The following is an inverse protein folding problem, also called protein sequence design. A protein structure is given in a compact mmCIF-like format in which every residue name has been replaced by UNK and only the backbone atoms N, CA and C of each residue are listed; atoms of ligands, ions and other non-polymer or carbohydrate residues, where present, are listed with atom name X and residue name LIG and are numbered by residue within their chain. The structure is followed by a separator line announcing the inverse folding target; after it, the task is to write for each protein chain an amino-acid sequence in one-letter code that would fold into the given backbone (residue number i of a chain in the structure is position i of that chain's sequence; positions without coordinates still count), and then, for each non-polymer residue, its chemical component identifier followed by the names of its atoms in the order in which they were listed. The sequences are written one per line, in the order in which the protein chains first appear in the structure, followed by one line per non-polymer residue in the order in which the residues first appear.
data_IF_495841199250
#
_entry.id   IF_495841199250
#
_cell.length_a   1.000
_cell.length_b   1.000
_cell.length_c   1.000
_cell.angle_alpha   90.00
_cell.angle_beta   90.00
_cell.angle_gamma   90.00
#
_symmetry.space_group_name_H-M   'P 1'
#
loop_
_entity.id
_entity.type
_entity.pdbx_description
1 polymer ?
#
# COMPACT_ATOMS: atom_id res chain seq x y z
N UNK A 1 21.61 9.24 -0.94
CA UNK A 1 20.11 9.59 -1.90
C UNK A 1 19.15 8.72 -0.74
N UNK A 2 18.06 9.74 -0.86
CA UNK A 2 17.11 9.60 -0.20
C UNK A 2 15.72 8.35 -0.80
N UNK A 3 15.50 7.37 -0.90
CA UNK A 3 14.86 6.42 -1.27
C UNK A 3 13.59 6.73 -1.15
N UNK A 4 12.45 7.33 -2.64
CA UNK A 4 10.87 7.56 -2.24
C UNK A 4 10.12 6.82 -2.87
N UNK A 5 9.23 5.83 -1.81
CA UNK A 5 7.93 5.65 -2.13
C UNK A 5 7.21 5.52 -3.28
N UNK A 6 6.90 4.79 -4.46
CA UNK A 6 5.96 5.83 -5.47
C UNK A 6 5.26 4.25 -5.49
N UNK A 7 4.97 3.57 -5.01
CA UNK A 7 4.23 2.28 -5.43
C UNK A 7 4.08 1.28 -3.77
N UNK A 8 2.84 0.96 -3.47
CA UNK A 8 2.64 -0.68 -2.37
C UNK A 8 2.05 -1.27 -2.80
N UNK A 9 2.42 -2.42 -2.56
CA UNK A 9 1.39 -3.66 -3.15
C UNK A 9 0.76 -3.96 -1.81
N UNK A 10 -0.36 -4.02 -1.05
CA UNK A 10 -0.73 -4.73 -0.15
C UNK A 10 -2.17 -5.62 -0.29
N UNK A 11 -2.34 -6.72 0.54
CA UNK A 11 -3.44 -7.71 0.59
C UNK A 11 -4.98 -6.42 1.20
N UNK A 12 -5.65 -7.28 0.70
CA UNK A 12 -7.21 -6.86 0.84
C UNK A 12 -7.65 -6.47 2.21
N UNK A 13 -6.39 -6.39 3.32
CA UNK A 13 -7.13 -7.19 5.14
C UNK A 13 -7.58 -5.61 5.15
N UNK A 14 -7.95 -5.52 6.33
CA UNK A 14 -9.03 -4.04 6.96
C UNK A 14 -7.64 -2.94 7.92
N UNK A 15 -6.44 -3.46 7.65
CA UNK A 15 -6.20 -2.31 7.63
C UNK A 15 -4.97 -1.41 6.80
N UNK A 16 -5.20 -1.96 5.39
CA UNK A 16 -5.34 -1.44 4.18
C UNK A 16 -6.23 -0.85 3.36
N UNK A 17 -6.95 -1.55 3.24
CA UNK A 17 -8.45 -0.96 2.43
C UNK A 17 -9.83 -0.94 3.22
N UNK A 18 -10.86 -0.80 3.03
CA UNK A 18 -11.79 -0.68 3.40
C UNK A 18 -12.48 -1.91 2.41
N UNK A 19 -12.65 -3.10 3.70
CA UNK A 19 -13.41 -4.33 3.21
C UNK A 19 -14.13 -4.67 2.59
N UNK A 20 -14.07 -5.73 1.07
CA UNK A 20 -14.78 -5.80 0.00
C UNK A 20 -14.54 -4.81 -0.88
N UNK A 21 -13.35 -4.03 -1.11
CA UNK A 21 -12.64 -3.70 -1.79
C UNK A 21 -11.85 -4.43 -3.21
N UNK A 22 -12.16 -4.42 -4.21
CA UNK A 22 -11.28 -4.76 -5.23
C UNK A 22 -10.35 -3.86 -6.15
N UNK A 23 -10.41 -2.70 -5.63
CA UNK A 23 -9.13 -2.03 -5.84
C UNK A 23 -9.27 -0.65 -4.90
N UNK A 24 -7.82 -0.36 -4.65
CA UNK A 24 -7.49 1.02 -3.70
C UNK A 24 -8.46 2.00 -4.25
N UNK A 25 -8.66 2.71 -3.08
CA UNK A 25 -9.59 3.79 -3.33
C UNK A 25 -8.78 5.26 -3.22
N UNK A 26 -6.90 4.67 -3.17
CA UNK A 26 -6.59 5.78 -3.01
C UNK A 26 -6.33 7.18 -4.21
N UNK A 27 -6.68 6.44 -5.58
CA UNK A 27 -6.59 7.52 -6.50
C UNK A 27 -7.93 8.43 -6.70
N UNK A 28 -9.41 7.69 -6.09
CA UNK A 28 -10.27 8.71 -6.25
C UNK A 28 -10.18 9.43 -4.50
N UNK A 29 -9.15 8.93 -3.76
CA UNK A 29 -9.25 9.79 -2.39
C UNK A 29 -8.41 10.80 -2.88
N UNK A 30 -7.29 11.07 -3.63
CA UNK A 30 -6.46 11.63 -4.58
C UNK A 30 -7.09 13.08 -5.07
N UNK A 31 -8.13 12.75 -5.84
CA UNK A 31 -9.26 13.31 -6.53
C UNK A 31 -10.03 13.96 -5.98
N UNK A 32 -10.62 13.20 -4.89
CA UNK A 32 -11.95 14.12 -3.80
C UNK A 32 -11.21 15.40 -3.04
N UNK A 33 -9.59 15.21 -2.74
CA UNK A 33 -8.27 16.21 -2.04
C UNK A 33 -8.24 17.10 -2.88
N UNK A 34 -8.13 16.91 -4.13
CA UNK A 34 -8.15 18.22 -5.16
C UNK A 34 -9.13 18.97 -5.50
N UNK A 35 -10.15 18.26 -5.59
CA UNK A 35 -11.48 18.73 -5.72
C UNK A 35 -11.88 19.56 -4.13
N UNK A 36 -10.97 19.38 -3.36
CA UNK A 36 -11.63 20.37 -1.74
C UNK A 36 -12.95 19.27 -1.22
N UNK A 37 -13.47 18.21 -2.11
CA UNK A 37 -14.15 17.44 -1.57
C UNK A 37 -14.07 17.09 0.24
N UNK A 38 -15.04 17.12 0.50
CA UNK A 38 -15.26 16.12 2.22
C UNK A 38 -15.34 15.01 1.79
N UNK A 39 -14.74 13.91 2.64
CA UNK A 39 -14.86 12.48 2.37
C UNK A 39 -14.42 11.73 3.94
N UNK A 40 -14.71 10.08 3.52
CA UNK A 40 -14.09 9.48 4.75
C UNK A 40 -13.19 8.64 3.84
N UNK A 41 -12.47 8.48 4.60
CA UNK A 41 -11.32 7.51 3.82
C UNK A 41 -10.47 6.41 4.97
N UNK A 42 -9.92 5.27 4.90
CA UNK A 42 -9.26 4.92 5.54
C UNK A 42 -8.00 5.06 5.47
N UNK A 43 -7.18 5.36 6.88
CA UNK A 43 -5.90 5.62 6.91
C UNK A 43 -4.55 5.62 6.26
N UNK A 44 -4.81 4.14 5.67
CA UNK A 44 -3.56 3.92 4.83
C UNK A 44 -4.11 4.56 3.36
N UNK A 45 -5.26 4.23 3.04
CA UNK A 45 -4.95 4.63 1.49
C UNK A 45 -5.17 6.39 1.84
N UNK A 46 -5.77 6.74 2.42
CA UNK A 46 -5.52 8.84 2.43
C UNK A 46 -4.19 8.94 2.65
N UNK A 47 -2.99 8.18 3.53
CA UNK A 47 -1.81 8.35 3.17
C UNK A 47 -1.18 8.19 1.83
N UNK A 48 -1.41 7.29 1.14
CA UNK A 48 -0.92 7.01 -0.29
C UNK A 48 -1.27 7.91 -1.05
N UNK A 49 -2.71 8.55 -0.50
CA UNK A 49 -2.72 9.70 -2.03
C UNK A 49 -2.54 11.18 -1.66
N UNK A 50 -1.89 11.20 -0.30
CA UNK A 50 -1.20 12.35 0.37
C UNK A 50 -0.06 12.63 -0.24
N UNK A 51 0.84 11.30 -0.26
CA UNK A 51 2.24 11.06 -0.46
C UNK A 51 2.34 10.94 -1.97
N UNK A 52 1.51 10.70 -2.99
CA UNK A 52 1.42 10.80 -4.59
C UNK A 52 1.85 8.66 -4.68
N UNK A 53 1.29 8.05 -3.72
CA UNK A 53 1.62 6.79 -3.70
C UNK A 53 0.95 5.71 -4.40
N UNK A 54 1.03 5.06 -6.03
CA UNK A 54 0.12 4.35 -6.23
C UNK A 54 0.19 3.12 -4.95
N UNK A 55 -1.27 3.10 -4.87
CA UNK A 55 -1.75 1.63 -4.17
C UNK A 55 -2.20 0.69 -4.84
N UNK A 56 -1.87 -0.31 -4.48
CA UNK A 56 -2.49 -1.53 -5.10
C UNK A 56 -2.65 -2.73 -4.65
N UNK A 57 -4.04 -3.25 -4.64
CA UNK A 57 -4.83 -4.50 -4.11
C UNK A 57 -4.08 -5.69 -4.85
N UNK A 58 -3.54 -6.87 -3.78
CA UNK A 58 -3.45 -7.97 -4.22
C UNK A 58 -4.82 -8.88 -4.75
N UNK A 59 -5.07 -9.41 -5.58
CA UNK A 59 -6.15 -10.00 -6.57
C UNK A 59 -6.75 -10.75 -5.16
N UNK A 60 -8.03 -11.12 -4.81
CA UNK A 60 -8.59 -11.69 -3.94
C UNK A 60 -8.01 -13.47 -4.31
N UNK A 61 -7.96 -14.11 -3.15
CA UNK A 61 -7.82 -15.58 -3.11
C UNK A 61 -6.59 -16.01 -4.29
N UNK A 62 -5.62 -15.16 -4.00
CA UNK A 62 -4.23 -15.80 -4.42
C UNK A 62 -2.94 -15.94 -3.50
N UNK A 63 -3.71 -16.83 -2.34
CA UNK A 63 -2.37 -16.73 -0.95
C UNK A 63 -0.82 -16.94 -1.20
N UNK A 64 -0.21 -17.55 -2.68
CA UNK A 64 0.53 -18.15 -3.06
C UNK A 64 1.55 -16.74 -3.12
N UNK A 65 0.64 -15.39 -3.46
CA UNK A 65 1.49 -14.05 -4.06
C UNK A 65 2.00 -13.36 -2.85
N UNK A 66 1.08 -13.43 -1.29
CA UNK A 66 1.55 -12.87 -0.39
C UNK A 66 2.86 -13.88 0.21
N UNK A 67 2.35 -15.42 0.10
CA UNK A 67 4.10 -15.88 0.05
C UNK A 67 5.46 -15.58 -0.38
N UNK A 68 5.45 -14.94 -1.70
CA UNK A 68 6.41 -14.59 -2.61
C UNK A 68 6.69 -13.22 -1.82
N UNK A 69 5.68 -12.51 -1.73
CA UNK A 69 6.30 -11.07 -1.31
C UNK A 69 6.72 -10.67 -0.08
N UNK A 70 6.18 -12.01 0.77
CA UNK A 70 7.10 -11.93 2.49
C UNK A 70 8.28 -12.21 1.76
N UNK A 71 8.78 -13.55 1.08
CA UNK A 71 10.20 -13.93 0.98
C UNK A 71 11.13 -12.76 0.42
N UNK A 72 10.41 -11.63 -0.55
CA UNK A 72 11.41 -11.17 -1.24
C UNK A 72 11.60 -9.93 -0.36
N UNK A 73 10.90 -9.86 0.36
CA UNK A 73 10.84 -8.70 1.55
C UNK A 73 11.70 -9.25 2.60
N UNK A 74 11.71 -10.49 2.68
CA UNK A 74 12.66 -10.78 3.89
C UNK A 74 14.14 -10.97 2.84
N UNK A 75 14.22 -11.81 1.82
CA UNK A 75 15.76 -11.27 1.83
C UNK A 75 16.70 -9.52 1.09
N UNK A 76 15.91 -8.77 1.09
CA UNK A 76 16.10 -7.59 0.29
C UNK A 76 16.32 -7.10 2.22
N UNK A 77 15.40 -6.91 3.08
CA UNK A 77 16.08 -7.10 4.70
C UNK A 77 16.75 -7.23 5.28
N UNK A 78 17.11 -8.84 4.62
CA UNK A 78 18.58 -9.33 5.33
C UNK A 78 20.10 -8.60 4.81
N UNK A 79 19.29 -8.62 3.67
CA UNK A 79 20.80 -7.72 1.96
C UNK A 79 20.91 -6.43 2.47
N UNK A 80 20.07 -5.89 3.35
CA UNK A 80 20.51 -4.43 3.60
C UNK A 80 20.35 -3.73 5.04
N UNK A 81 19.45 -4.22 5.69
CA UNK A 81 19.54 -3.73 6.81
C UNK A 81 20.72 -4.27 7.81
N UNK A 82 21.96 -3.36 8.31
CA UNK A 82 22.93 -3.25 8.52
C UNK A 82 22.07 -3.64 10.25
N UNK A 83 22.34 -5.03 10.73
CA UNK A 83 21.97 -5.39 11.85
C UNK A 83 23.48 -4.69 13.17
N UNK A 84 23.28 -3.84 13.75
CA UNK A 84 23.89 -3.14 14.53
C UNK A 84 24.23 -3.98 15.45
N UNK A 85 25.18 -4.80 16.07
CA UNK A 85 25.17 -5.62 17.28
C UNK A 85 24.60 -4.82 18.94
#
# INVERSE_FOLDING_TARGET
MPYRVHTVLTDNGTHFTTPGNVASAASIIKEAIEAGETFRAYSFESACARNDIDHRLTEPRHPWANGQVGRMNSTIKDATVKRYP
#
